data_IF_661412771801
#
_entry.id   IF_661412771801
#
_cell.length_a   1.000
_cell.length_b   1.000
_cell.length_c   1.000
_cell.angle_alpha   90.00
_cell.angle_beta   90.00
_cell.angle_gamma   90.00
#
_symmetry.space_group_name_H-M   'P 1'
#
loop_
_entity.id
_entity.type
_entity.pdbx_description
1 polymer ?
#
# COMPACT_ATOMS: atom_id res chain seq x y z
N UNK A 1 -7.92 -6.34 -6.50
CA UNK A 1 -6.98 -5.84 -6.21
C UNK A 1 -6.28 -5.38 -7.60
N UNK A 2 -5.97 -4.72 -7.92
CA UNK A 2 -4.75 -4.53 -9.11
C UNK A 2 -3.58 -4.75 -8.95
N UNK A 3 -3.22 -4.45 -7.86
CA UNK A 3 -1.65 -4.81 -7.07
C UNK A 3 -1.44 -6.62 -7.27
N UNK A 4 -2.79 -7.11 -6.87
CA UNK A 4 -2.66 -8.80 -6.46
C UNK A 4 -2.44 -8.84 -8.31
N UNK A 5 -2.94 -8.70 -9.02
CA UNK A 5 -3.21 -9.26 -10.78
C UNK A 5 -1.58 -9.14 -10.70
N UNK A 6 -1.04 -7.84 -10.82
CA UNK A 6 0.38 -7.49 -10.81
C UNK A 6 1.85 -8.72 -10.02
N UNK A 7 1.36 -8.70 -9.08
CA UNK A 7 1.85 -9.86 -7.73
C UNK A 7 2.10 -11.00 -8.64
N UNK A 8 0.60 -11.30 -9.08
CA UNK A 8 0.78 -12.74 -9.49
C UNK A 8 0.73 -13.09 -10.85
N UNK A 9 1.16 -12.54 -11.12
CA UNK A 9 1.61 -12.28 -12.91
C UNK A 9 3.32 -12.98 -12.64
N UNK A 10 3.18 -13.44 -14.40
CA UNK A 10 4.34 -14.28 -14.33
C UNK A 10 5.36 -13.36 -14.10
N UNK A 11 5.42 -12.12 -15.32
CA UNK A 11 5.91 -11.12 -15.15
C UNK A 11 5.75 -9.86 -15.05
N UNK A 12 6.68 -8.68 -14.93
CA UNK A 12 5.69 -7.26 -14.76
C UNK A 12 5.27 -6.74 -15.64
N UNK A 13 5.59 -6.79 -17.06
CA UNK A 13 5.20 -6.76 -18.28
C UNK A 13 4.02 -7.11 -18.54
N UNK A 14 3.53 -8.59 -18.42
CA UNK A 14 2.45 -9.25 -18.31
C UNK A 14 1.67 -8.60 -17.52
N UNK A 15 1.53 -8.59 -15.94
CA UNK A 15 0.78 -8.10 -15.20
C UNK A 15 0.48 -6.96 -15.96
N UNK A 16 1.19 -5.58 -16.43
CA UNK A 16 0.99 -4.43 -16.94
C UNK A 16 0.04 -4.41 -17.85
N UNK A 17 0.68 -5.25 -19.10
CA UNK A 17 -0.42 -5.59 -19.67
C UNK A 17 -1.58 -6.15 -19.95
N UNK A 18 -2.28 -6.94 -18.65
CA UNK A 18 -3.41 -7.31 -18.51
C UNK A 18 -4.39 -6.10 -17.82
N UNK A 19 -3.17 -5.39 -17.42
CA UNK A 19 -4.00 -3.89 -16.50
C UNK A 19 -4.83 -2.97 -17.59
N UNK A 20 -3.78 -2.45 -18.51
CA UNK A 20 -3.78 -2.09 -19.80
C UNK A 20 -4.91 -2.35 -20.83
N UNK A 21 -5.39 -4.16 -20.81
CA UNK A 21 -6.06 -4.21 -21.81
C UNK A 21 -7.14 -5.50 -20.76
N UNK A 22 -7.64 -4.86 -19.26
CA UNK A 22 -8.69 -5.23 -18.58
C UNK A 22 -10.58 -5.22 -19.02
N UNK A 23 -10.10 -6.59 -19.30
CA UNK A 23 -11.87 -6.85 -19.85
C UNK A 23 -12.87 -7.78 -18.58
N UNK A 24 -12.34 -7.78 -17.25
CA UNK A 24 -12.74 -8.58 -16.50
C UNK A 24 -13.54 -7.45 -15.41
N UNK A 25 -13.00 -6.04 -15.50
CA UNK A 25 -13.67 -4.96 -14.61
C UNK A 25 -15.14 -4.55 -15.34
N UNK A 26 -15.21 -4.42 -16.53
CA UNK A 26 -16.27 -3.91 -17.65
C UNK A 26 -16.55 -4.51 -18.79
N UNK A 27 -16.58 -6.12 -18.45
CA UNK A 27 -17.32 -7.02 -19.40
C UNK A 27 -18.17 -6.28 -20.22
N UNK A 28 -18.14 -6.82 -21.28
CA UNK A 28 -17.68 -6.90 -22.30
C UNK A 28 -16.64 -5.90 -22.94
N UNK A 29 -16.61 -4.54 -22.24
CA UNK A 29 -15.28 -3.48 -23.10
C UNK A 29 -14.24 -4.33 -22.70
N UNK A 30 -12.77 -3.97 -23.09
CA UNK A 30 -11.80 -3.56 -22.80
C UNK A 30 -11.14 -2.26 -22.25
N UNK A 31 -10.63 -2.27 -21.13
CA UNK A 31 -10.61 -0.28 -20.97
C UNK A 31 -9.21 -0.71 -20.09
N UNK A 32 -8.64 0.24 -20.15
CA UNK A 32 -7.51 0.51 -19.28
C UNK A 32 -7.52 1.07 -18.03
N UNK A 33 -7.44 0.04 -17.34
CA UNK A 33 -7.47 0.15 -15.89
C UNK A 33 -6.45 1.20 -15.51
N UNK A 34 -5.38 1.69 -15.61
CA UNK A 34 -3.84 2.30 -15.45
C UNK A 34 -5.06 3.80 -15.56
N UNK A 35 -5.36 4.09 -16.42
CA UNK A 35 -5.71 5.84 -16.38
C UNK A 35 -6.81 5.82 -16.16
N UNK A 36 -8.05 4.76 -16.29
CA UNK A 36 -9.38 5.09 -15.98
C UNK A 36 -9.49 4.57 -14.34
N UNK A 37 -8.56 4.10 -13.50
CA UNK A 37 -9.35 4.20 -11.76
C UNK A 37 -7.83 4.18 -11.63
N UNK A 38 -6.68 5.38 -12.01
CA UNK A 38 -5.69 5.87 -11.26
C UNK A 38 -4.71 4.85 -10.82
N UNK A 39 -4.77 3.44 -10.53
CA UNK A 39 -4.27 2.78 -10.23
C UNK A 39 -2.83 2.41 -10.22
N UNK A 40 -1.84 3.76 -10.20
CA UNK A 40 -0.51 3.75 -10.41
C UNK A 40 -0.03 3.51 -9.16
N UNK A 41 -0.25 3.85 -7.94
CA UNK A 41 -0.10 3.55 -6.87
C UNK A 41 0.28 1.65 -6.42
N UNK A 42 -0.99 1.02 -6.96
CA UNK A 42 -0.70 -0.43 -7.00
C UNK A 42 0.37 -0.45 -7.68
N UNK A 43 0.51 -0.17 -8.66
CA UNK A 43 1.88 -0.67 -10.02
C UNK A 43 2.78 -0.54 -9.21
N UNK A 44 3.23 0.43 -8.68
CA UNK A 44 4.18 1.21 -8.16
C UNK A 44 4.55 0.37 -7.17
N UNK A 45 3.47 -0.40 -6.31
CA UNK A 45 3.82 -0.75 -4.81
C UNK A 45 4.38 -2.64 -5.67
N UNK A 46 3.70 -3.05 -6.22
CA UNK A 46 3.54 -4.41 -7.17
C UNK A 46 5.45 -4.10 -7.59
N UNK A 47 5.68 -2.77 -8.15
CA UNK A 47 7.40 -3.36 -8.40
C UNK A 47 8.39 -3.27 -7.46
N UNK A 48 7.90 -2.32 -5.98
CA UNK A 48 9.12 -2.50 -5.44
C UNK A 48 8.23 -4.19 -4.95
N UNK A 49 7.43 -4.83 -4.42
CA UNK A 49 7.46 -6.12 -3.92
C UNK A 49 8.25 -6.82 -4.42
N UNK A 50 7.92 -6.96 -6.00
CA UNK A 50 8.96 -7.82 -6.88
C UNK A 50 10.15 -7.63 -6.47
N UNK A 51 11.18 -6.39 -6.62
CA UNK A 51 12.27 -5.93 -6.13
C UNK A 51 12.49 -7.08 -4.66
N UNK A 52 11.59 -6.40 -3.90
CA UNK A 52 12.21 -7.13 -2.56
C UNK A 52 12.54 -8.06 -2.42
N UNK A 53 11.27 -9.15 -2.99
CA UNK A 53 11.84 -10.77 -3.01
C UNK A 53 12.80 -11.04 -3.98
N UNK A 54 13.06 -10.07 -4.96
CA UNK A 54 14.14 -10.53 -5.59
C UNK A 54 15.63 -10.52 -5.12
N UNK A 55 15.51 -9.16 -4.42
CA UNK A 55 16.39 -9.05 -3.68
C UNK A 55 16.77 -9.77 -2.11
N UNK A 56 15.95 -10.09 -1.88
CA UNK A 56 16.05 -11.31 -0.71
C UNK A 56 16.02 -12.14 -0.96
N UNK A 57 15.54 -12.73 -1.81
CA UNK A 57 16.32 -13.98 -2.41
C UNK A 57 18.05 -14.23 -2.91
N UNK A 58 17.99 -13.47 -3.20
CA UNK A 58 19.57 -13.03 -3.62
C UNK A 58 20.72 -12.78 -2.41
N UNK A 59 19.84 -11.94 -1.83
CA UNK A 59 20.41 -11.95 0.19
C UNK A 59 20.43 -13.03 1.19
N UNK A 60 19.85 -13.85 0.54
CA UNK A 60 19.79 -15.24 1.22
C UNK A 60 18.74 -14.97 2.45
N UNK A 61 17.96 -13.49 2.48
CA UNK A 61 16.69 -13.11 4.08
C UNK A 61 15.70 -13.55 3.71
N UNK A 62 15.12 -14.43 5.17
CA UNK A 62 13.89 -14.77 5.04
C UNK A 62 12.89 -13.74 5.57
N UNK A 63 12.28 -13.06 4.92
CA UNK A 63 11.64 -12.09 5.23
C UNK A 63 10.30 -12.60 5.44
N UNK A 64 9.84 -14.10 5.62
CA UNK A 64 8.58 -14.43 5.67
C UNK A 64 9.10 -15.50 6.64
N UNK A 65 7.72 -16.19 7.58
CA UNK A 65 7.55 -17.18 8.27
C UNK A 65 6.41 -17.99 7.88
N UNK A 66 6.56 -19.35 7.50
CA UNK A 66 5.13 -20.09 6.98
C UNK A 66 5.27 -21.18 8.36
N UNK A 67 4.24 -21.24 8.95
CA UNK A 67 3.67 -22.54 9.80
C UNK A 67 2.25 -22.90 9.96
N UNK A 68 2.04 -24.28 9.89
CA UNK A 68 1.05 -24.60 9.59
C UNK A 68 -0.10 -25.01 10.67
N UNK A 69 -1.22 -24.22 10.65
CA UNK A 69 -2.48 -24.07 11.67
C UNK A 69 -3.23 -25.04 11.03
N UNK A 70 -3.68 -25.97 12.66
CA UNK A 70 -4.98 -26.34 12.78
C UNK A 70 -6.12 -26.05 12.62
N UNK A 71 -7.53 -26.45 12.13
CA UNK A 71 -8.53 -25.81 11.74
C UNK A 71 -9.31 -26.92 13.06
N UNK A 72 -9.81 -25.69 13.11
CA UNK A 72 -11.29 -27.03 14.20
C UNK A 72 -11.97 -27.39 13.41
N UNK A 73 -12.65 -28.70 13.78
CA UNK A 73 -13.50 -29.48 12.80
C UNK A 73 -12.90 -30.56 11.70
N UNK A 74 -11.75 -31.06 12.32
CA UNK A 74 -11.19 -32.09 11.61
C UNK A 74 -10.72 -31.88 10.28
N UNK A 75 -11.19 -30.44 9.94
CA UNK A 75 -10.47 -29.52 8.80
C UNK A 75 -9.24 -30.29 8.33
N UNK A 76 -8.81 -30.09 7.18
CA UNK A 76 -6.55 -30.39 7.23
C UNK A 76 -6.73 -29.11 7.28
N UNK A 77 -5.30 -29.20 7.87
CA UNK A 77 -4.23 -28.18 8.06
C UNK A 77 -3.99 -27.33 6.65
N UNK A 78 -4.17 -25.89 7.65
CA UNK A 78 -4.01 -25.03 6.19
C UNK A 78 -2.56 -24.08 6.48
N UNK A 79 -1.24 -23.59 5.20
CA UNK A 79 -0.62 -23.04 5.51
C UNK A 79 -1.09 -21.08 5.35
N UNK A 80 -0.42 -20.68 7.08
CA UNK A 80 -0.52 -19.75 7.02
C UNK A 80 1.23 -19.13 7.14
N UNK A 81 1.12 -17.52 6.16
CA UNK A 81 2.02 -17.09 6.18
C UNK A 81 2.84 -15.71 6.67
N UNK A 82 3.75 -15.40 7.57
CA UNK A 82 3.37 -14.31 8.03
C UNK A 82 4.55 -13.46 7.78
N UNK A 83 4.73 -12.19 7.67
CA UNK A 83 6.16 -11.45 7.45
C UNK A 83 6.16 -10.55 6.46
N UNK A 84 6.98 -9.65 6.18
CA UNK A 84 6.57 -8.85 5.04
C UNK A 84 6.70 -9.03 3.60
N UNK A 85 7.67 -10.35 3.42
CA UNK A 85 7.31 -11.01 2.03
C UNK A 85 5.99 -11.32 1.68
N UNK A 86 4.73 -11.23 2.72
CA UNK A 86 3.23 -11.64 2.55
C UNK A 86 3.25 -10.33 1.34
N UNK A 87 2.47 -10.56 0.27
CA UNK A 87 1.81 -9.33 -0.57
C UNK A 87 1.07 -8.97 0.16
N UNK A 88 0.22 -9.09 1.19
CA UNK A 88 -0.94 -8.11 1.58
C UNK A 88 -0.22 -7.50 2.38
N UNK A 89 0.55 -8.24 3.16
CA UNK A 89 1.10 -7.13 4.46
C UNK A 89 2.17 -6.38 4.50
N UNK A 90 3.10 -6.90 3.14
CA UNK A 90 3.60 -5.79 2.50
C UNK A 90 3.05 -4.43 1.64
N UNK A 91 1.98 -4.20 0.94
CA UNK A 91 1.09 -3.17 0.74
C UNK A 91 0.60 -2.74 2.00
N UNK A 92 0.19 -2.91 3.19
CA UNK A 92 -0.49 -2.50 4.48
C UNK A 92 0.88 -1.73 4.57
N UNK A 93 2.05 -2.20 4.74
CA UNK A 93 3.44 -1.64 5.37
C UNK A 93 3.51 -0.34 4.63
N UNK A 94 3.52 -0.34 3.15
CA UNK A 94 3.60 1.22 2.49
C UNK A 94 2.54 1.73 2.59
N UNK A 95 1.52 1.22 3.11
CA UNK A 95 0.41 2.18 3.13
C UNK A 95 0.33 2.87 4.76
N UNK A 96 1.04 2.29 5.50
CA UNK A 96 1.23 2.81 7.03
C UNK A 96 2.39 3.79 6.73
N UNK A 97 3.51 3.78 5.71
CA UNK A 97 4.39 4.51 5.91
C UNK A 97 4.06 6.20 5.03
N UNK A 98 3.41 5.12 4.09
CA UNK A 98 2.72 6.47 3.65
C UNK A 98 1.47 8.01 4.34
N UNK A 99 0.76 7.35 5.65
CA UNK A 99 0.00 7.45 6.68
C UNK A 99 0.91 8.37 7.12
N UNK A 100 2.29 7.46 7.64
CA UNK A 100 3.24 8.46 8.34
C UNK A 100 3.87 9.91 7.91
N UNK A 101 4.39 9.42 6.71
CA UNK A 101 5.17 10.56 5.82
C UNK A 101 3.66 11.67 5.84
N UNK A 102 2.72 11.42 5.50
CA UNK A 102 1.40 12.34 5.62
C UNK A 102 1.55 13.49 7.32
N UNK A 103 1.51 12.55 8.29
CA UNK A 103 1.35 13.34 9.11
C UNK A 103 2.74 13.82 9.32
N UNK A 104 3.65 13.33 9.37
CA UNK A 104 5.22 14.02 9.04
C UNK A 104 5.20 15.67 8.42
N UNK A 105 4.42 15.76 7.05
CA UNK A 105 4.29 16.61 6.22
C UNK A 105 3.61 17.59 6.47
N UNK A 106 2.17 17.19 7.32
CA UNK A 106 1.77 18.21 8.14
C UNK A 106 2.37 18.97 9.32
N UNK A 107 3.20 18.12 9.99
CA UNK A 107 3.74 18.65 11.23
C UNK A 107 5.18 19.95 10.50
N UNK A 108 5.94 19.11 9.85
CA UNK A 108 6.58 20.34 8.93
C UNK A 108 6.31 21.34 8.43
N UNK A 109 5.19 21.27 7.13
CA UNK A 109 3.78 22.23 6.99
C UNK A 109 3.91 23.22 7.83
N UNK A 110 3.28 22.96 9.17
CA UNK A 110 3.50 23.64 10.53
C UNK A 110 4.40 24.17 10.96
N UNK A 111 5.11 23.47 11.22
CA UNK A 111 6.87 24.07 11.70
C UNK A 111 7.03 25.52 10.51
N UNK A 112 7.46 25.35 9.49
CA UNK A 112 7.50 25.51 8.66
C UNK A 112 6.63 27.17 8.56
N UNK A 113 5.57 27.39 8.59
CA UNK A 113 4.67 28.21 8.57
C UNK A 113 4.82 29.56 9.50
N UNK A 114 4.84 28.44 10.67
CA UNK A 114 5.01 29.32 12.17
C UNK A 114 6.41 29.79 12.80
N UNK A 115 7.59 28.96 11.76
CA UNK A 115 9.10 29.31 12.62
C UNK A 115 9.14 28.68 13.45
N UNK A 116 8.50 27.48 14.26
CA UNK A 116 8.34 27.40 14.80
C UNK A 116 8.10 25.42 15.24
N UNK A 117 9.05 25.09 16.02
CA UNK A 117 8.53 23.50 16.42
C UNK A 117 7.14 23.99 16.70
N UNK A 118 6.81 24.52 17.59
CA UNK A 118 5.40 24.28 18.45
C UNK A 118 4.05 24.98 17.51
N UNK A 119 4.31 25.41 16.78
CA UNK A 119 3.12 25.12 15.42
C UNK A 119 3.29 24.19 14.30
N UNK A 120 3.84 23.39 14.35
CA UNK A 120 4.28 22.08 13.98
C UNK A 120 3.79 20.53 14.84
N UNK A 121 4.00 20.86 16.12
CA UNK A 121 3.52 20.28 16.56
C UNK A 121 1.66 20.42 17.06
N UNK A 122 1.34 22.00 16.97
CA UNK A 122 -0.06 22.21 17.00
C UNK A 122 -0.92 21.39 15.63
N UNK A 123 -0.38 22.13 14.42
CA UNK A 123 -0.55 20.87 13.41
C UNK A 123 -0.82 19.74 13.30
N UNK A 124 -0.02 19.20 13.60
CA UNK A 124 -0.09 17.92 14.15
C UNK A 124 -1.06 16.86 15.21
N UNK A 125 -1.47 17.99 16.20
CA UNK A 125 -2.20 17.46 17.39
C UNK A 125 -3.48 17.62 16.66
N UNK A 126 -3.64 18.77 15.48
CA UNK A 126 -5.09 19.18 15.34
C UNK A 126 -5.25 18.18 14.05
N UNK A 127 -4.15 17.58 13.39
CA UNK A 127 -4.53 17.00 12.41
C UNK A 127 -4.99 15.18 12.93
N UNK A 128 -4.50 14.66 14.40
CA UNK A 128 -4.52 13.74 15.65
C UNK A 128 -6.17 13.95 15.38
N UNK A 129 -6.47 14.86 16.36
CA UNK A 129 -7.92 14.84 16.85
C UNK A 129 -8.90 14.93 15.83
N UNK A 130 -8.37 15.45 15.05
CA UNK A 130 -9.32 14.95 13.54
C UNK A 130 -9.57 14.18 12.64
N UNK A 131 -9.14 12.86 13.46
CA UNK A 131 -8.25 11.94 12.22
C UNK A 131 -9.16 11.55 11.37
N UNK A 132 -10.55 11.29 12.23
CA UNK A 132 -11.57 10.49 11.55
C UNK A 132 -12.45 11.10 10.62
N UNK A 133 -11.90 12.88 10.27
CA UNK A 133 -12.27 13.51 9.30
C UNK A 133 -11.43 13.94 7.98
N UNK A 134 -10.12 14.03 8.75
CA UNK A 134 -8.95 14.13 8.09
C UNK A 134 -8.82 13.12 7.16
N UNK A 135 -8.64 11.31 7.47
CA UNK A 135 -8.02 10.55 6.81
C UNK A 135 -9.15 9.24 6.97
N UNK A 136 -9.16 8.06 6.26
CA UNK A 136 -9.99 6.74 6.70
C UNK A 136 -9.13 6.10 6.78
N UNK A 137 -7.86 6.41 6.48
CA UNK A 137 -6.60 5.32 7.27
C UNK A 137 -6.61 4.26 8.44
N UNK A 138 -7.23 4.47 9.00
CA UNK A 138 -7.85 3.43 10.26
C UNK A 138 -8.64 2.27 9.87
N UNK A 139 -9.64 3.16 8.78
CA UNK A 139 -10.77 1.80 8.93
C UNK A 139 -10.58 1.11 7.45
N UNK A 140 -9.96 1.83 6.27
CA UNK A 140 -9.27 1.45 5.56
C UNK A 140 -8.39 1.84 5.22
N UNK A 141 -7.21 1.17 5.55
CA UNK A 141 -5.78 1.41 4.96
C UNK A 141 -5.35 2.02 3.27
N UNK A 142 -6.28 0.63 2.65
CA UNK A 142 -5.57 0.52 1.22
C UNK A 142 -6.20 1.42 0.22
N UNK A 143 -7.14 2.29 0.80
CA UNK A 143 -7.65 3.02 -0.19
C UNK A 143 -6.41 4.15 -0.74
N UNK A 144 -7.12 4.31 -1.85
CA UNK A 144 -5.78 5.20 -2.82
C UNK A 144 -5.57 7.00 -2.44
N UNK A 145 -6.83 7.43 -1.80
CA UNK A 145 -6.59 8.65 -1.22
C UNK A 145 -5.07 8.67 0.05
N UNK A 146 -4.71 7.49 0.67
CA UNK A 146 -3.43 7.43 1.78
C UNK A 146 -2.42 7.69 1.04
N UNK A 147 -2.24 6.69 -0.15
CA UNK A 147 -1.01 7.66 -1.33
C UNK A 147 -1.23 8.71 -1.86
N UNK A 148 -2.16 9.37 -1.92
CA UNK A 148 -2.01 10.89 -2.17
C UNK A 148 -1.69 11.79 -1.43
N UNK A 149 -2.08 11.41 0.04
CA UNK A 149 -2.04 12.65 0.78
C UNK A 149 -0.98 13.41 0.71
N UNK A 150 0.59 12.42 1.23
CA UNK A 150 1.72 13.10 1.24
C UNK A 150 2.27 14.02 0.12
N UNK A 151 2.01 13.50 -1.42
CA UNK A 151 2.20 14.12 -2.22
C UNK A 151 1.20 15.66 -2.78
N UNK A 152 0.16 16.22 -2.22
CA UNK A 152 -0.94 16.99 -2.26
C UNK A 152 -0.50 17.78 -1.15
N UNK A 153 0.33 17.90 0.16
CA UNK A 153 1.08 18.34 0.91
C UNK A 153 2.16 19.12 0.67
N UNK A 154 2.65 18.42 -0.85
CA UNK A 154 4.19 19.50 -1.25
C UNK A 154 4.29 20.05 -1.99
N UNK A 155 2.40 20.29 -2.60
CA UNK A 155 2.07 21.57 -3.11
C UNK A 155 1.86 22.82 -2.74
#
# INVERSE_FOLDING_TARGET
>A
SHYKMMVEAPSFLSGLNRLLHNNITEYPNVVNSLQRFNVMPEVVIAGLYRGLITVSRWAELELQTCYRVTRESGLPPVWSCDGVAVPANFYLSCAWCMAGLTAAFIFLAGAQLSRTLAGGLLAAACFFFNHENATRVMWTPPLRETFAFPFSLLL
#
